data_IF_644512099805
#
_entry.id   IF_644512099805
#
_cell.length_a   1.000
_cell.length_b   1.000
_cell.length_c   1.000
_cell.angle_alpha   90.00
_cell.angle_beta   90.00
_cell.angle_gamma   90.00
#
_symmetry.space_group_name_H-M   'P 1'
#
loop_
_entity.id
_entity.type
_entity.pdbx_description
1 polymer ?
#
# COMPACT_ATOMS: atom_id res chain seq x y z
N UNK A 1 -12.96 -5.96 -10.32
CA UNK A 1 -12.10 -5.73 -10.03
C UNK A 1 -11.41 -4.99 -10.86
N UNK A 2 -10.85 -3.90 -10.25
CA UNK A 2 -9.75 -3.13 -10.74
C UNK A 2 -8.34 -3.14 -10.50
N UNK A 3 -7.51 -2.90 -11.89
CA UNK A 3 -6.08 -3.01 -11.13
C UNK A 3 -5.40 -1.53 -11.57
N UNK A 4 -4.70 -1.22 -10.70
CA UNK A 4 -4.07 0.18 -11.13
C UNK A 4 -2.19 -0.54 -10.78
N UNK A 5 -1.47 0.47 -11.59
CA UNK A 5 -0.84 0.21 -11.78
C UNK A 5 0.19 1.94 -11.22
N UNK A 6 1.02 2.02 -9.91
CA UNK A 6 1.38 2.72 -8.79
C UNK A 6 2.86 2.87 -9.34
N UNK A 7 3.63 3.73 -9.65
CA UNK A 7 5.45 3.89 -9.34
C UNK A 7 5.36 4.59 -8.21
N UNK A 8 6.42 3.04 -7.66
CA UNK A 8 6.51 3.53 -6.50
C UNK A 8 7.26 4.58 -5.61
N UNK A 9 8.10 5.38 -6.00
CA UNK A 9 8.39 6.35 -6.26
C UNK A 9 7.76 7.39 -6.33
N UNK A 10 7.02 7.68 -7.41
CA UNK A 10 6.15 8.67 -7.35
C UNK A 10 4.93 8.86 -6.14
N UNK A 11 5.07 7.65 -5.09
CA UNK A 11 3.85 7.21 -4.48
C UNK A 11 4.68 7.80 -3.41
N UNK A 12 5.65 7.46 -3.08
CA UNK A 12 6.51 7.66 -1.77
C UNK A 12 6.54 9.14 -1.99
N UNK A 13 6.67 10.11 -3.09
CA UNK A 13 6.92 11.35 -3.01
C UNK A 13 5.52 12.14 -2.63
N UNK A 14 4.11 11.60 -3.36
CA UNK A 14 3.42 11.76 -3.11
C UNK A 14 2.75 11.61 -1.21
N UNK A 15 3.37 11.19 -0.56
CA UNK A 15 2.95 10.39 0.99
C UNK A 15 3.54 11.55 1.44
N UNK A 16 5.19 12.21 1.04
CA UNK A 16 6.27 13.20 1.53
C UNK A 16 5.50 14.42 1.38
N UNK A 17 4.61 14.29 0.47
CA UNK A 17 4.30 15.65 -0.19
C UNK A 17 2.86 16.07 0.42
N UNK A 18 2.18 15.18 1.04
CA UNK A 18 0.72 15.20 1.35
C UNK A 18 0.88 15.07 3.11
N UNK A 19 2.19 14.87 3.75
CA UNK A 19 2.17 14.44 5.16
C UNK A 19 1.76 13.76 5.77
N UNK A 20 1.45 12.33 5.10
CA UNK A 20 0.15 11.24 4.94
C UNK A 20 0.99 9.98 4.83
N UNK A 21 0.33 9.07 5.14
CA UNK A 21 0.73 7.14 5.75
C UNK A 21 0.10 6.75 4.16
N UNK A 22 0.59 5.99 3.74
CA UNK A 22 0.34 4.75 2.89
C UNK A 22 -1.06 4.57 3.31
N UNK A 23 -1.41 4.28 4.66
CA UNK A 23 -2.96 3.47 5.00
C UNK A 23 -3.97 4.82 4.69
N UNK A 24 -3.69 5.97 4.91
CA UNK A 24 -4.31 7.12 4.50
C UNK A 24 -4.73 7.14 3.03
N UNK A 25 -4.01 7.11 2.40
CA UNK A 25 -4.38 7.17 0.49
C UNK A 25 -5.06 5.97 0.44
N UNK A 26 -4.55 4.84 0.96
CA UNK A 26 -5.42 3.64 0.84
C UNK A 26 -6.58 3.38 0.90
N UNK A 27 -6.72 4.12 2.43
CA UNK A 27 -8.48 4.23 3.18
C UNK A 27 -9.45 4.96 2.00
N UNK A 28 -8.74 6.67 1.19
CA UNK A 28 -9.26 7.22 0.60
C UNK A 28 -9.42 6.20 -0.90
N UNK A 29 -8.87 5.83 -1.63
CA UNK A 29 -9.02 4.97 -2.39
C UNK A 29 -10.65 3.86 -2.22
N UNK A 30 -10.61 3.28 -1.08
CA UNK A 30 -11.90 2.22 -1.03
C UNK A 30 -12.93 3.20 -1.27
N UNK A 31 -13.63 2.25 -2.38
CA UNK A 31 -15.04 2.28 -3.18
C UNK A 31 -16.11 1.64 -3.24
N UNK A 32 -16.21 1.01 -2.21
CA UNK A 32 -16.59 -0.45 -1.80
C UNK A 32 -16.24 -1.76 -2.86
N UNK A 33 -15.30 -1.57 -3.79
CA UNK A 33 -15.04 -2.10 -4.72
C UNK A 33 -13.51 -2.54 -4.86
N UNK A 34 -13.09 -4.01 -4.47
CA UNK A 34 -11.97 -4.45 -4.77
C UNK A 34 -11.10 -4.06 -6.04
N UNK A 35 -9.75 -3.28 -5.43
CA UNK A 35 -8.49 -3.16 -6.00
C UNK A 35 -7.18 -3.78 -6.52
N UNK A 36 -6.38 -4.04 -7.48
CA UNK A 36 -5.70 -4.51 -7.16
C UNK A 36 -4.34 -3.20 -7.64
N UNK A 37 -3.70 -2.86 -6.54
CA UNK A 37 -2.77 -2.03 -6.51
C UNK A 37 -1.36 -2.77 -6.77
N UNK A 38 -0.95 -2.08 -7.52
CA UNK A 38 0.51 -3.01 -8.52
C UNK A 38 1.30 -1.91 -8.39
N UNK A 39 2.15 -1.60 -7.27
CA UNK A 39 3.47 -1.44 -7.17
C UNK A 39 4.70 -1.19 -8.12
N UNK A 40 5.40 -0.78 -8.97
CA UNK A 40 6.21 -0.64 -10.13
C UNK A 40 7.45 -0.03 -9.61
N UNK A 41 8.68 -0.16 -9.98
CA UNK A 41 10.23 0.68 -10.13
C UNK A 41 9.93 1.92 -11.35
N UNK A 42 10.75 2.58 -11.38
CA UNK A 42 10.88 3.43 -12.53
C UNK A 42 11.46 2.57 -13.65
N UNK A 43 11.80 1.60 -13.30
CA UNK A 43 12.13 0.85 -14.83
C UNK A 43 10.89 -0.45 -15.58
N UNK A 44 9.61 0.19 -14.90
CA UNK A 44 8.24 -0.59 -14.86
C UNK A 44 8.10 -1.71 -14.36
N UNK A 45 9.39 -2.22 -13.86
CA UNK A 45 9.63 -4.08 -12.84
C UNK A 45 7.89 -4.06 -11.55
N UNK A 46 7.59 -4.93 -11.72
CA UNK A 46 7.04 -4.85 -10.23
C UNK A 46 7.86 -5.20 -9.23
N UNK A 47 7.59 -4.48 -8.30
CA UNK A 47 7.98 -4.61 -6.72
C UNK A 47 7.06 -5.46 -6.24
N UNK A 48 5.99 -5.07 -5.95
CA UNK A 48 5.22 -5.55 -5.09
C UNK A 48 3.35 -5.82 -5.49
N UNK A 49 2.78 -6.20 -5.29
CA UNK A 49 1.38 -6.31 -5.61
C UNK A 49 0.63 -6.53 -4.36
N UNK A 50 -0.47 -5.43 -4.30
CA UNK A 50 -1.35 -4.89 -2.57
C UNK A 50 -2.85 -5.33 -3.22
N UNK A 51 -3.42 -6.35 -2.63
CA UNK A 51 -5.25 -6.29 -2.57
C UNK A 51 -5.85 -5.04 -2.04
N UNK A 52 -6.17 -4.19 -2.17
CA UNK A 52 -6.91 -3.07 -1.38
C UNK A 52 -8.44 -3.34 -1.49
N UNK A 53 -8.61 -3.62 0.12
CA UNK A 53 -10.16 -4.22 0.05
C UNK A 53 -11.11 -3.47 -0.02
N UNK A 54 -12.65 -3.94 -0.15
CA UNK A 54 -13.44 -3.32 -0.42
C UNK A 54 -13.68 -1.98 0.77
N UNK A 55 -13.19 -2.52 2.04
CA UNK A 55 -13.59 -1.57 3.15
C UNK A 55 -12.30 -1.19 3.91
N UNK A 56 -13.27 -0.17 5.04
CA UNK A 56 -11.93 0.08 5.90
C UNK A 56 -11.72 -0.83 7.21
N UNK A 57 -12.79 -1.86 7.61
CA UNK A 57 -12.27 -2.80 8.35
C UNK A 57 -11.27 -3.76 7.97
N UNK A 58 -11.47 -4.34 6.74
CA UNK A 58 -10.40 -5.30 6.58
C UNK A 58 -8.66 -4.63 6.35
N UNK A 59 -8.99 -3.47 5.75
CA UNK A 59 -7.85 -2.39 5.57
C UNK A 59 -7.05 -2.30 6.82
N UNK A 60 -7.86 -1.85 8.15
CA UNK A 60 -7.29 -1.63 9.17
C UNK A 60 -6.25 -3.17 9.82
N UNK A 61 -7.50 -4.30 9.25
CA UNK A 61 -6.82 -5.38 9.69
C UNK A 61 -5.33 -5.87 9.01
N UNK A 62 -5.40 -5.10 7.53
CA UNK A 62 -4.31 -5.56 6.73
C UNK A 62 -2.75 -4.68 7.24
N UNK A 63 -3.42 -3.47 7.72
CA UNK A 63 -2.43 -2.57 8.38
C UNK A 63 -1.90 -3.25 9.80
N UNK A 64 -2.78 -3.95 10.57
CA UNK A 64 -2.38 -4.28 12.52
C UNK A 64 -1.63 -5.38 11.83
N UNK A 65 -1.72 -6.54 10.83
CA UNK A 65 -0.68 -7.35 10.53
C UNK A 65 0.60 -7.45 9.87
N UNK A 66 0.58 -6.35 8.90
CA UNK A 66 1.56 -5.46 8.21
C UNK A 66 2.28 -5.00 9.25
N UNK A 67 1.87 -3.98 9.41
CA UNK A 67 2.66 -3.41 11.11
C UNK A 67 3.73 -4.90 11.85
N UNK A 68 2.77 -5.77 12.47
CA UNK A 68 3.31 -6.85 12.86
C UNK A 68 4.07 -7.63 12.15
N UNK A 69 4.35 -8.42 10.97
CA UNK A 69 5.35 -8.59 10.08
C UNK A 69 6.50 -7.88 9.69
N UNK A 70 5.85 -6.58 9.18
CA UNK A 70 7.63 -5.39 9.15
C UNK A 70 8.43 -5.40 10.23
N UNK A 71 7.60 -4.47 11.52
CA UNK A 71 8.17 -4.65 12.74
C UNK A 71 9.23 -6.29 12.96
N UNK A 72 9.03 -7.31 12.40
CA UNK A 72 9.98 -8.68 12.40
C UNK A 72 10.88 -8.28 11.45
N UNK A 73 10.54 -8.14 10.28
CA UNK A 73 11.44 -7.56 9.51
C UNK A 73 12.68 -7.23 9.27
N UNK A 74 12.56 -5.78 10.54
CA UNK A 74 12.84 -4.75 10.50
C UNK A 74 14.09 -5.11 11.66
N UNK A 75 13.28 -5.61 12.59
CA UNK A 75 14.46 -6.73 13.48
C UNK A 75 15.36 -7.65 13.26
N UNK A 76 15.06 -7.98 11.95
CA UNK A 76 16.44 -9.20 11.73
C UNK A 76 16.87 -8.26 10.83
N UNK A 77 16.93 -7.24 10.66
CA UNK A 77 18.39 -6.23 10.16
C UNK A 77 19.47 -5.78 10.94
N UNK A 78 19.20 -6.31 12.19
CA UNK A 78 20.39 -5.94 13.31
C UNK A 78 21.87 -7.19 12.84
#
# INVERSE_FOLDING_TARGET
>A
MKIIQIKASQFFELLKMKDTSMWEIFAQMIDGKEKELIFLDDEEKILFNYILPKNLEQLNKDREQFAKEYAEKLSGLN
#
